data_IF_521500600503
#
_entry.id   IF_521500600503
#
_cell.length_a   1.000
_cell.length_b   1.000
_cell.length_c   1.000
_cell.angle_alpha   90.00
_cell.angle_beta   90.00
_cell.angle_gamma   90.00
#
_symmetry.space_group_name_H-M   'P 1'
#
loop_
_entity.id
_entity.type
_entity.pdbx_description
1 polymer ?
#
# COMPACT_ATOMS: atom_id res chain seq x y z
N UNK A 1 21.22 -18.51 -4.26
CA UNK A 1 20.79 -18.13 -3.29
C UNK A 1 19.88 -17.66 -3.81
N UNK A 2 18.47 -18.21 -2.62
CA UNK A 2 17.20 -17.87 -2.82
C UNK A 2 16.50 -17.72 -1.39
N UNK A 3 15.68 -17.20 -1.28
CA UNK A 3 14.14 -16.87 -0.17
C UNK A 3 13.11 -16.99 -0.29
N UNK A 4 12.48 -17.88 0.88
CA UNK A 4 10.93 -17.67 0.40
C UNK A 4 10.43 -17.32 1.91
N UNK A 5 8.55 -16.65 1.69
CA UNK A 5 8.26 -16.53 2.64
C UNK A 5 7.20 -17.20 1.95
N UNK A 6 6.51 -17.90 3.36
CA UNK A 6 5.28 -18.47 3.80
C UNK A 6 4.33 -18.12 5.26
N UNK A 7 3.27 -18.21 5.25
CA UNK A 7 2.12 -18.08 6.39
C UNK A 7 2.99 -18.45 7.63
N UNK A 8 4.15 -19.54 7.41
CA UNK A 8 4.25 -20.49 8.85
C UNK A 8 6.17 -19.60 9.02
N UNK A 9 6.76 -19.54 7.79
CA UNK A 9 7.94 -19.35 7.80
C UNK A 9 8.34 -18.39 6.99
N UNK A 10 9.60 -17.35 7.28
CA UNK A 10 10.41 -16.43 5.94
C UNK A 10 11.70 -17.05 6.32
N UNK A 11 12.41 -17.58 5.22
CA UNK A 11 14.31 -17.95 5.28
C UNK A 11 14.43 -17.92 4.18
N UNK A 12 15.78 -18.17 4.36
CA UNK A 12 17.02 -17.80 3.31
C UNK A 12 17.54 -19.41 2.90
N UNK A 13 17.86 -19.46 1.76
CA UNK A 13 19.46 -20.58 1.45
C UNK A 13 19.77 -20.37 0.48
N UNK A 14 21.15 -21.50 0.32
CA UNK A 14 21.93 -20.96 -0.69
C UNK A 14 22.32 -22.01 -0.15
N UNK A 15 23.17 -22.70 -1.70
CA UNK A 15 24.11 -23.68 -2.04
C UNK A 15 25.54 -23.08 -2.96
N UNK A 16 26.13 -24.14 -3.11
CA UNK A 16 27.49 -24.82 -3.39
C UNK A 16 27.51 -25.99 -3.62
N UNK A 17 29.32 -26.09 -4.72
CA UNK A 17 29.22 -27.41 -4.94
C UNK A 17 29.61 -28.51 -3.89
N UNK A 18 29.94 -27.21 -2.35
CA UNK A 18 30.41 -27.76 -1.25
C UNK A 18 29.95 -27.81 -0.29
N UNK A 19 29.21 -27.11 -0.11
CA UNK A 19 28.44 -26.69 1.14
C UNK A 19 26.66 -25.70 0.68
N UNK A 20 25.94 -26.11 1.67
CA UNK A 20 24.71 -25.10 2.03
C UNK A 20 24.38 -24.77 3.20
N UNK A 21 23.58 -23.59 3.05
CA UNK A 21 22.80 -22.98 4.30
C UNK A 21 21.42 -23.01 4.09
N UNK A 22 21.08 -23.20 5.14
CA UNK A 22 20.01 -22.84 5.38
C UNK A 22 18.89 -22.05 6.64
N UNK A 23 18.59 -21.05 6.68
CA UNK A 23 18.24 -20.15 8.00
C UNK A 23 16.72 -19.70 7.83
N UNK A 24 15.93 -19.80 9.17
CA UNK A 24 14.84 -18.77 9.38
C UNK A 24 15.71 -18.00 9.56
N UNK A 25 14.51 -16.78 9.22
CA UNK A 25 14.47 -15.23 9.25
C UNK A 25 13.02 -14.93 10.38
N UNK A 26 13.07 -13.41 11.03
CA UNK A 26 11.79 -13.32 11.49
C UNK A 26 10.58 -13.11 10.45
N UNK A 27 9.45 -13.63 10.61
CA UNK A 27 8.32 -13.30 9.51
C UNK A 27 8.04 -12.16 9.21
N UNK A 28 8.35 -11.07 9.95
CA UNK A 28 8.26 -9.25 9.60
C UNK A 28 9.25 -9.11 8.82
N UNK A 29 9.95 -9.58 8.35
CA UNK A 29 10.82 -9.09 6.98
C UNK A 29 10.19 -9.52 5.78
N UNK A 30 10.72 -8.67 4.61
CA UNK A 30 10.18 -8.39 3.61
C UNK A 30 10.43 -9.76 2.90
N UNK A 31 10.30 -9.86 2.03
CA UNK A 31 11.33 -10.84 0.70
C UNK A 31 12.43 -10.40 0.26
N UNK A 32 12.08 -8.85 -0.15
CA UNK A 32 13.32 -8.04 -0.49
C UNK A 32 14.42 -8.06 0.75
N UNK A 33 14.66 -8.07 2.23
CA UNK A 33 15.47 -8.21 2.95
C UNK A 33 15.73 -9.41 3.13
N UNK A 34 14.63 -10.78 2.88
CA UNK A 34 15.55 -12.05 2.93
C UNK A 34 15.76 -12.10 2.09
N UNK A 35 16.14 -11.82 0.71
CA UNK A 35 16.89 -12.21 -0.10
C UNK A 35 18.13 -11.15 -0.38
N UNK A 36 18.13 -10.26 0.25
CA UNK A 36 19.23 -9.44 0.64
C UNK A 36 19.95 -9.86 1.46
N UNK A 37 19.60 -10.35 2.57
CA UNK A 37 20.00 -12.05 3.38
C UNK A 37 20.90 -12.77 3.11
N UNK A 38 19.73 -13.16 1.92
CA UNK A 38 20.81 -14.83 1.40
C UNK A 38 22.03 -14.48 0.91
N UNK A 39 22.37 -13.44 0.42
CA UNK A 39 23.04 -12.91 -0.95
C UNK A 39 24.24 -12.36 0.65
N UNK A 40 24.09 -11.93 1.48
CA UNK A 40 24.97 -11.71 3.42
C UNK A 40 25.31 -12.75 3.51
N UNK A 41 24.15 -14.14 3.92
CA UNK A 41 24.83 -15.36 4.26
C UNK A 41 25.59 -16.21 3.32
N UNK A 42 25.53 -16.09 1.88
CA UNK A 42 26.49 -16.55 1.45
C UNK A 42 27.49 -16.05 0.73
N UNK A 43 27.83 -14.94 1.23
CA UNK A 43 29.22 -14.43 1.23
C UNK A 43 29.69 -14.60 2.70
N UNK A 44 29.19 -14.61 3.49
CA UNK A 44 29.76 -15.21 4.86
C UNK A 44 30.30 -16.90 4.70
N UNK A 45 29.21 -17.58 4.19
CA UNK A 45 29.45 -19.29 4.38
C UNK A 45 30.00 -19.90 2.55
N UNK A 46 29.94 -19.70 2.09
CA UNK A 46 29.69 -20.14 0.74
C UNK A 46 31.23 -19.67 -0.06
N UNK A 47 32.08 -18.32 0.33
CA UNK A 47 32.80 -18.11 0.35
C UNK A 47 33.98 -18.59 1.11
N UNK A 48 35.24 -18.91 -0.10
CA UNK A 48 36.32 -19.28 0.16
C UNK A 48 37.15 -18.02 -0.38
N UNK A 49 37.82 -17.61 0.66
CA UNK A 49 38.43 -16.17 0.77
C UNK A 49 39.61 -15.45 -0.44
N UNK A 50 40.04 -17.38 -0.66
CA UNK A 50 40.98 -16.73 -1.88
C UNK A 50 40.79 -16.96 -3.36
N UNK A 51 39.18 -17.39 -3.88
CA UNK A 51 38.22 -17.55 -4.74
C UNK A 51 37.63 -16.42 -5.15
N UNK A 52 37.77 -16.12 -6.70
CA UNK A 52 36.50 -15.14 -6.54
C UNK A 52 35.27 -15.81 -6.56
N UNK A 53 34.28 -14.96 -7.05
CA UNK A 53 32.68 -15.57 -6.11
C UNK A 53 31.95 -15.03 -7.47
N UNK A 54 31.40 -16.02 -8.40
CA UNK A 54 30.17 -15.79 -8.75
C UNK A 54 28.83 -16.44 -8.33
N UNK A 55 27.71 -15.13 -7.75
CA UNK A 55 26.20 -15.16 -6.57
C UNK A 55 25.45 -15.61 -7.86
N UNK A 56 24.57 -16.15 -7.67
CA UNK A 56 23.55 -16.84 -8.81
C UNK A 56 22.85 -16.02 -7.40
N UNK A 57 21.43 -14.83 -8.32
CA UNK A 57 20.22 -14.64 -7.35
C UNK A 57 19.20 -14.13 -8.34
N UNK A 58 17.59 -14.39 -7.81
CA UNK A 58 16.96 -14.02 -8.51
C UNK A 58 15.98 -12.72 -8.27
N UNK A 59 16.47 -12.01 -7.40
CA UNK A 59 16.88 -10.86 -6.79
C UNK A 59 16.90 -9.46 -7.63
N UNK A 60 16.04 -9.68 -8.77
CA UNK A 60 16.38 -8.36 -9.67
C UNK A 60 16.45 -6.83 -8.64
N UNK A 61 15.56 -6.61 -8.02
CA UNK A 61 15.13 -5.42 -6.85
C UNK A 61 16.02 -5.49 -5.97
N UNK A 62 17.29 -6.09 -5.68
CA UNK A 62 18.16 -6.58 -4.45
C UNK A 62 19.64 -5.88 -5.22
N UNK A 63 19.55 -6.15 -6.37
CA UNK A 63 20.72 -5.72 -7.38
C UNK A 63 20.70 -4.42 -8.12
N UNK A 64 19.11 -3.55 -8.17
CA UNK A 64 19.44 -2.91 -8.75
C UNK A 64 19.29 -1.58 -7.55
N UNK A 65 19.01 -2.31 -6.24
CA UNK A 65 19.22 -1.49 -5.05
C UNK A 65 20.92 -1.13 -4.85
N UNK A 66 21.70 -2.00 -5.02
CA UNK A 66 23.35 -2.26 -5.00
C UNK A 66 23.77 -1.32 -6.02
N UNK A 67 22.99 -1.35 -7.12
CA UNK A 67 23.30 -0.07 -8.55
C UNK A 67 23.50 1.21 -8.10
N UNK A 68 21.87 1.60 -7.48
CA UNK A 68 21.59 3.14 -6.32
C UNK A 68 22.02 3.31 -5.49
N UNK A 69 23.11 2.42 -4.80
CA UNK A 69 23.90 2.74 -3.47
C UNK A 69 23.31 4.16 -2.81
N UNK A 70 22.42 4.28 -2.05
CA UNK A 70 22.94 5.92 -1.04
C UNK A 70 22.82 5.77 0.33
N UNK A 71 22.82 6.41 1.08
CA UNK A 71 22.76 6.55 2.66
C UNK A 71 20.96 6.22 3.07
N UNK A 72 20.49 6.22 2.31
CA UNK A 72 18.87 6.38 2.27
C UNK A 72 18.66 4.69 1.97
N UNK A 73 19.54 4.01 1.03
CA UNK A 73 19.10 2.49 1.01
C UNK A 73 18.83 1.82 2.14
N UNK A 74 18.02 0.89 2.17
CA UNK A 74 17.43 -0.08 3.26
C UNK A 74 18.76 -0.68 3.94
N UNK A 75 18.95 -0.97 5.12
CA UNK A 75 19.42 -0.79 6.19
C UNK A 75 20.80 -2.28 5.58
N UNK A 76 19.70 -3.38 5.09
CA UNK A 76 19.83 -4.67 4.54
C UNK A 76 21.40 -4.81 3.15
N UNK A 77 20.93 -3.63 2.46
CA UNK A 77 21.40 -3.02 1.66
C UNK A 77 22.62 -2.72 1.92
N UNK A 78 22.83 -1.49 2.53
CA UNK A 78 24.13 -0.90 3.07
C UNK A 78 24.90 -2.50 4.05
N UNK A 79 24.50 -3.37 4.21
CA UNK A 79 25.37 -4.22 4.91
C UNK A 79 25.35 -5.31 4.22
N UNK A 80 24.59 -5.62 3.40
CA UNK A 80 25.45 -6.18 2.18
C UNK A 80 26.27 -5.58 1.10
N UNK A 81 26.21 -4.03 1.36
CA UNK A 81 27.47 -3.29 0.13
C UNK A 81 28.69 -3.40 1.26
N UNK A 82 28.47 -3.20 2.18
CA UNK A 82 29.21 -3.26 3.39
C UNK A 82 30.44 -4.77 3.44
N UNK A 83 29.46 -5.89 3.19
CA UNK A 83 30.38 -7.03 3.22
C UNK A 83 31.27 -7.34 1.66
N UNK A 84 30.54 -7.19 0.53
CA UNK A 84 31.21 -6.65 -0.60
C UNK A 84 32.42 -5.99 -0.93
N UNK A 85 32.45 -4.47 0.05
CA UNK A 85 33.47 -3.67 0.43
C UNK A 85 34.56 -4.45 1.23
N UNK A 86 34.38 -5.59 1.73
CA UNK A 86 35.36 -6.03 2.77
C UNK A 86 35.98 -7.11 2.07
N UNK A 87 35.22 -7.84 1.34
CA UNK A 87 35.88 -8.99 0.16
C UNK A 87 36.68 -8.57 -0.67
N UNK A 88 36.28 -7.23 -1.31
CA UNK A 88 36.85 -6.26 -2.27
C UNK A 88 38.56 -6.00 -1.94
N UNK A 89 38.05 -5.47 -0.55
CA UNK A 89 39.73 -5.35 -0.25
C UNK A 89 40.50 -6.47 0.33
N UNK A 90 40.03 -7.43 0.85
CA UNK A 90 40.44 -9.14 0.29
C UNK A 90 41.56 -9.09 -1.18
N UNK A 91 40.89 -8.65 -2.05
CA UNK A 91 41.54 -8.83 -3.39
C UNK A 91 40.54 -10.26 -3.86
N UNK A 92 39.34 -10.15 -3.50
CA UNK A 92 38.29 -11.01 -4.49
C UNK A 92 37.39 -10.14 -4.93
N UNK A 93 37.71 -10.81 -6.01
CA UNK A 93 36.79 -10.16 -6.76
C UNK A 93 34.90 -11.14 -6.65
N UNK A 94 34.32 -10.23 -6.80
CA UNK A 94 32.51 -10.61 -6.48
C UNK A 94 31.97 -10.40 -7.70
N UNK A 95 31.22 -11.33 -8.61
CA UNK A 95 30.13 -10.91 -9.26
C UNK A 95 29.02 -11.80 -9.47
N UNK A 96 28.04 -10.66 -8.97
CA UNK A 96 26.87 -11.20 -8.87
C UNK A 96 25.95 -11.12 -10.29
N UNK A 97 25.00 -12.18 -10.44
CA UNK A 97 24.59 -12.19 -11.81
C UNK A 97 22.98 -12.61 -11.40
N UNK A 98 21.90 -11.96 -12.46
CA UNK A 98 20.67 -12.13 -12.35
C UNK A 98 20.26 -13.59 -13.02
N UNK A 99 19.41 -14.33 -11.99
CA UNK A 99 18.38 -15.30 -13.28
C UNK A 99 17.73 -15.49 -13.11
N UNK A 100 16.47 -15.34 -13.92
CA UNK A 100 15.26 -14.99 -13.79
C UNK A 100 14.46 -16.41 -13.27
N UNK A 101 13.88 -16.09 -11.84
CA UNK A 101 13.54 -17.16 -11.37
C UNK A 101 12.27 -18.12 -11.82
N UNK A 102 12.14 -19.48 -11.51
CA UNK A 102 11.06 -20.71 -12.30
C UNK A 102 12.14 -21.13 -13.47
N UNK A 103 13.36 -20.89 -14.31
CA UNK A 103 13.65 -20.73 -15.26
C UNK A 103 14.70 -22.47 -15.64
N UNK A 104 14.29 -23.23 -14.62
CA UNK A 104 14.71 -24.43 -14.98
C UNK A 104 16.10 -24.48 -14.88
N UNK A 105 16.85 -22.96 -14.16
CA UNK A 105 18.42 -23.18 -13.91
C UNK A 105 18.50 -24.13 -12.27
N UNK A 106 18.86 -25.55 -12.93
CA UNK A 106 19.06 -26.40 -11.43
C UNK A 106 19.95 -25.61 -10.21
N UNK A 107 20.80 -24.60 -10.06
CA UNK A 107 21.40 -23.97 -8.72
C UNK A 107 20.01 -23.59 -8.31
N UNK A 108 19.27 -22.78 -9.30
CA UNK A 108 18.33 -21.75 -8.41
C UNK A 108 17.42 -22.65 -7.89
N UNK A 109 16.55 -23.67 -8.90
CA UNK A 109 15.62 -24.52 -8.27
C UNK A 109 15.99 -25.06 -6.78
N UNK A 110 17.21 -25.58 -6.81
CA UNK A 110 17.60 -26.16 -5.61
C UNK A 110 18.05 -25.19 -4.17
N UNK A 111 18.18 -24.10 -4.75
CA UNK A 111 18.33 -23.03 -3.66
C UNK A 111 16.78 -22.84 -3.01
N UNK A 112 16.01 -22.43 -4.11
CA UNK A 112 14.04 -22.11 -4.07
C UNK A 112 13.53 -23.43 -3.15
N UNK A 113 14.19 -24.30 -4.00
CA UNK A 113 13.77 -25.75 -2.93
C UNK A 113 14.06 -26.04 -1.37
N UNK A 114 14.70 -25.62 -1.38
CA UNK A 114 16.20 -25.38 0.31
C UNK A 114 15.15 -24.68 0.98
N UNK A 115 14.58 -23.49 0.82
CA UNK A 115 14.45 -22.16 1.24
C UNK A 115 13.18 -22.44 1.78
N UNK A 116 11.82 -23.47 1.21
CA UNK A 116 10.94 -23.82 0.92
C UNK A 116 10.59 -25.01 1.64
N UNK A 117 11.90 -26.19 1.95
CA UNK A 117 12.15 -26.88 2.86
C UNK A 117 12.14 -26.44 4.56
N UNK A 118 11.77 -25.50 4.81
CA UNK A 118 12.59 -25.21 6.35
C UNK A 118 11.49 -25.66 7.08
N UNK A 119 12.33 -25.96 8.21
CA UNK A 119 11.34 -26.24 9.60
C UNK A 119 11.84 -25.38 10.98
N UNK A 120 11.03 -25.95 11.79
CA UNK A 120 11.57 -25.27 13.35
C UNK A 120 12.82 -25.31 13.62
N UNK A 121 13.19 -26.63 13.52
CA UNK A 121 14.17 -27.21 14.01
C UNK A 121 15.35 -26.02 12.80
N UNK A 122 15.34 -25.61 11.91
CA UNK A 122 16.05 -24.95 11.41
C UNK A 122 16.95 -24.00 12.28
N UNK A 123 18.36 -22.65 11.92
CA UNK A 123 18.63 -22.50 12.76
C UNK A 123 17.93 -21.00 12.51
N UNK A 124 17.97 -19.73 13.60
CA UNK A 124 16.86 -18.42 13.01
C UNK A 124 18.15 -17.47 13.24
N UNK A 125 18.49 -16.58 12.09
CA UNK A 125 19.04 -15.23 11.99
C UNK A 125 18.41 -14.59 12.95
N UNK A 126 18.76 -14.19 13.94
CA UNK A 126 18.04 -12.60 14.67
C UNK A 126 18.52 -11.09 14.17
N UNK A 127 17.65 -10.72 12.69
CA UNK A 127 17.46 -9.70 11.65
C UNK A 127 16.13 -9.70 11.59
N UNK A 128 16.35 -8.16 11.74
CA UNK A 128 14.85 -7.41 11.29
C UNK A 128 15.16 -6.19 10.84
N UNK A 129 14.89 -5.65 9.62
CA UNK A 129 14.91 -4.79 8.97
C UNK A 129 14.65 -3.78 9.59
N UNK A 130 14.63 -2.54 10.21
CA UNK A 130 13.75 -1.47 11.01
C UNK A 130 12.77 -1.05 9.78
N UNK A 131 13.48 -0.58 8.75
CA UNK A 131 11.76 -0.49 7.37
C UNK A 131 10.88 -1.74 7.40
N UNK A 132 10.78 -2.64 8.04
CA UNK A 132 10.30 -3.75 7.81
C UNK A 132 9.47 -3.87 9.12
N UNK A 133 10.27 -3.55 10.10
CA UNK A 133 9.24 -3.32 11.69
C UNK A 133 8.44 -1.62 11.50
N UNK A 134 8.54 -0.74 10.84
CA UNK A 134 7.94 0.20 10.48
C UNK A 134 6.66 -0.14 9.46
N UNK A 135 7.05 -0.63 8.40
CA UNK A 135 6.34 -0.94 7.42
C UNK A 135 5.00 -2.21 8.24
N UNK A 136 5.47 -3.25 8.95
CA UNK A 136 4.28 -3.69 9.96
C UNK A 136 3.33 -2.83 10.77
N UNK A 137 4.08 -2.78 11.49
CA UNK A 137 3.33 -1.69 12.48
C UNK A 137 2.29 -0.56 11.92
N UNK A 138 2.82 0.11 10.50
CA UNK A 138 1.97 0.73 9.72
C UNK A 138 1.00 0.09 9.23
N UNK A 139 0.93 -1.09 8.74
CA UNK A 139 0.13 -2.13 7.63
C UNK A 139 -0.77 -2.86 9.11
N UNK A 140 -0.65 -2.80 10.44
CA UNK A 140 -1.34 -3.46 11.68
C UNK A 140 -1.93 -2.40 11.90
N UNK A 141 -1.30 -1.15 12.04
CA UNK A 141 -2.21 -0.13 12.57
C UNK A 141 -3.44 0.11 11.82
N UNK A 142 -3.23 0.43 10.51
CA UNK A 142 -4.03 0.27 9.69
C UNK A 142 -6.14 -0.48 9.22
N UNK A 143 -5.05 -1.76 9.63
CA UNK A 143 -6.20 -3.11 9.77
C UNK A 143 -7.01 -2.97 11.17
N UNK A 144 -6.30 -2.73 12.00
CA UNK A 144 -6.92 -2.62 13.15
C UNK A 144 -7.76 -1.04 13.12
N UNK A 145 -7.73 -0.40 12.54
CA UNK A 145 -8.55 0.96 12.53
C UNK A 145 -9.39 0.57 11.49
N UNK A 146 -9.12 -0.22 10.37
CA UNK A 146 -10.21 -0.57 9.19
C UNK A 146 -11.11 -1.56 10.05
N UNK A 147 -10.92 -2.32 10.88
CA UNK A 147 -11.74 -3.42 11.66
C UNK A 147 -12.69 -2.75 12.70
N UNK A 148 -11.67 -1.73 13.21
CA UNK A 148 -12.90 -1.41 14.33
C UNK A 148 -13.64 -0.39 13.71
N UNK A 149 -13.44 0.49 12.33
CA UNK A 149 -14.70 1.09 12.00
C UNK A 149 -15.45 0.58 11.29
N UNK A 150 -15.09 -1.01 10.65
CA UNK A 150 -16.77 -2.17 9.89
C UNK A 150 -17.20 -2.37 11.31
N UNK A 151 -16.63 -2.72 12.82
CA UNK A 151 -17.66 -3.28 13.64
C UNK A 151 -18.01 -1.85 14.63
N UNK A 152 -18.51 -0.87 13.89
CA UNK A 152 -19.24 0.35 14.60
C UNK A 152 -20.44 0.31 13.82
N UNK A 153 -20.52 1.02 14.86
CA UNK A 153 -22.53 1.70 14.38
C UNK A 153 -21.95 2.74 13.23
N UNK A 154 -21.23 3.05 12.58
CA UNK A 154 -20.69 4.13 12.20
C UNK A 154 -20.80 3.58 10.57
N UNK A 155 -20.16 1.99 10.73
CA UNK A 155 -20.29 1.66 9.37
C UNK A 155 -22.14 1.28 8.51
N UNK A 156 -22.52 1.49 9.29
CA UNK A 156 -24.08 1.36 8.70
C UNK A 156 -24.54 2.93 8.24
N UNK A 157 -24.21 3.88 8.75
CA UNK A 157 -24.49 4.87 8.47
C UNK A 157 -23.43 5.94 7.67
N UNK A 158 -21.82 5.33 7.24
CA UNK A 158 -21.29 6.31 6.24
C UNK A 158 -20.84 5.17 5.13
N UNK A 159 -20.77 3.66 5.57
CA UNK A 159 -20.41 2.57 4.84
C UNK A 159 -19.07 2.76 4.15
N UNK A 160 -18.33 1.71 3.28
CA UNK A 160 -17.19 1.67 2.90
C UNK A 160 -17.03 3.16 2.55
N UNK A 161 -16.26 3.71 2.73
CA UNK A 161 -15.63 5.45 2.50
C UNK A 161 -14.27 4.52 1.68
N UNK A 162 -14.35 5.54 0.33
CA UNK A 162 -12.94 5.30 -0.37
C UNK A 162 -11.98 6.23 0.93
N UNK A 163 -10.77 4.82 0.72
CA UNK A 163 -9.45 5.48 1.77
C UNK A 163 -9.31 6.72 1.25
N UNK A 164 -9.41 8.22 1.97
CA UNK A 164 -8.74 9.35 1.76
C UNK A 164 -7.62 9.50 1.09
N UNK A 165 -6.82 8.20 1.26
CA UNK A 165 -4.98 8.02 0.68
C UNK A 165 -4.94 7.67 -0.75
N UNK A 166 -6.08 7.23 -1.34
CA UNK A 166 -6.39 6.84 -3.01
C UNK A 166 -7.05 8.14 -3.42
N UNK A 167 -7.51 9.16 -3.12
CA UNK A 167 -7.93 10.58 -3.55
C UNK A 167 -7.02 11.24 -3.40
N UNK A 168 -6.23 11.71 -2.16
CA UNK A 168 -5.20 12.80 -1.44
C UNK A 168 -4.36 12.40 -2.93
N UNK A 169 -3.58 12.25 -3.54
CA UNK A 169 -3.02 12.45 -4.81
C UNK A 169 -3.54 13.06 -6.41
N UNK A 170 -4.96 13.30 -6.44
CA UNK A 170 -6.02 13.77 -7.42
C UNK A 170 -6.46 15.08 -6.23
N UNK A 171 -6.11 15.23 -5.76
CA UNK A 171 -6.74 16.68 -4.64
C UNK A 171 -5.20 17.65 -4.62
N UNK A 172 -5.47 19.21 -5.26
CA UNK A 172 -4.36 20.22 -5.32
C UNK A 172 -4.72 20.79 -3.93
N UNK A 173 -5.17 20.62 -3.34
CA UNK A 173 -5.19 21.88 -1.90
C UNK A 173 -5.73 20.85 -0.80
N UNK A 174 -5.79 21.99 0.27
CA UNK A 174 -6.42 21.61 1.76
C UNK A 174 -7.87 21.79 1.14
N UNK A 175 -8.52 23.06 1.17
CA UNK A 175 -9.89 23.07 0.88
C UNK A 175 -9.98 22.07 0.20
N UNK A 176 -9.80 21.49 -1.07
CA UNK A 176 -10.59 20.38 -1.65
C UNK A 176 -10.32 19.00 -0.75
N UNK A 177 -9.31 18.83 -0.65
CA UNK A 177 -9.41 17.83 0.78
C UNK A 177 -10.60 17.50 2.29
N UNK A 178 -10.61 18.87 2.58
CA UNK A 178 -11.61 19.18 3.51
C UNK A 178 -12.94 18.75 2.96
N UNK A 179 -13.42 19.31 1.72
CA UNK A 179 -14.60 19.23 1.18
C UNK A 179 -14.99 17.99 0.82
N UNK A 180 -14.02 16.87 0.35
CA UNK A 180 -14.21 15.35 0.25
C UNK A 180 -14.38 14.63 1.30
N UNK A 181 -13.44 15.30 2.35
CA UNK A 181 -13.92 14.57 3.67
C UNK A 181 -15.32 14.38 4.21
N UNK A 182 -15.59 15.84 4.34
CA UNK A 182 -16.96 16.37 4.53
C UNK A 182 -17.95 15.39 4.18
N UNK A 183 -17.89 15.54 2.61
CA UNK A 183 -18.88 14.90 1.66
C UNK A 183 -18.72 13.22 2.32
N UNK A 184 -18.30 12.55 1.80
CA UNK A 184 -17.64 11.48 2.29
C UNK A 184 -18.31 10.74 3.88
N UNK A 185 -18.12 11.67 4.95
CA UNK A 185 -18.36 11.65 6.28
C UNK A 185 -19.87 12.25 5.98
N UNK A 186 -20.52 12.61 4.79
CA UNK A 186 -21.95 13.29 5.50
C UNK A 186 -21.83 14.49 6.78
N UNK A 187 -20.80 15.56 6.70
CA UNK A 187 -20.65 16.20 7.90
C UNK A 187 -20.32 17.75 6.91
N UNK A 188 -20.62 17.75 5.32
CA UNK A 188 -21.19 18.95 4.57
C UNK A 188 -21.98 19.99 5.72
N UNK A 189 -21.49 21.09 5.79
CA UNK A 189 -22.69 21.87 6.63
C UNK A 189 -23.70 22.15 5.93
N UNK A 190 -25.17 21.34 6.03
CA UNK A 190 -26.09 21.67 5.89
C UNK A 190 -27.06 22.30 7.04
N UNK A 191 -28.57 22.57 6.70
CA UNK A 191 -29.64 23.08 7.58
C UNK A 191 -29.87 21.62 8.55
N UNK A 192 -30.04 20.58 7.80
CA UNK A 192 -30.03 19.52 8.71
C UNK A 192 -28.98 18.75 9.82
N UNK A 193 -27.89 19.28 9.25
CA UNK A 193 -26.96 18.94 9.99
C UNK A 193 -26.71 19.57 11.47
N UNK A 194 -26.81 21.42 10.86
CA UNK A 194 -27.07 21.93 11.88
C UNK A 194 -28.02 22.25 13.17
N UNK A 195 -28.88 21.65 12.31
CA UNK A 195 -30.32 21.33 13.10
C UNK A 195 -29.93 19.93 14.16
N UNK A 196 -29.17 18.59 14.02
CA UNK A 196 -29.27 17.61 14.84
C UNK A 196 -28.29 18.34 15.50
N UNK A 197 -27.40 18.99 15.40
CA UNK A 197 -26.28 19.40 16.97
C UNK A 197 -27.41 21.11 17.78
N UNK A 198 -28.29 21.31 17.27
CA UNK A 198 -29.03 22.51 17.68
C UNK A 198 -28.77 23.55 17.32
N UNK A 199 -28.01 23.62 16.42
CA UNK A 199 -27.20 25.20 15.83
C UNK A 199 -28.15 25.57 14.85
N UNK A 200 -29.62 25.31 14.48
CA UNK A 200 -30.29 25.61 13.59
C UNK A 200 -31.71 25.02 13.77
N UNK A 201 -33.08 26.24 13.80
CA UNK A 201 -34.40 25.25 14.06
C UNK A 201 -34.79 25.15 13.79
N UNK A 202 -33.96 25.00 11.46
CA UNK A 202 -35.48 24.45 10.67
C UNK A 202 -34.67 23.47 9.81
N UNK A 203 -34.95 21.70 9.91
CA UNK A 203 -33.97 21.22 9.24
C UNK A 203 -34.42 21.52 7.43
N UNK A 204 -35.11 22.17 6.99
CA UNK A 204 -36.26 21.35 5.50
C UNK A 204 -35.94 22.50 4.55
N UNK A 205 -35.66 21.84 3.73
CA UNK A 205 -35.31 23.12 2.62
C UNK A 205 -36.08 23.60 1.99
N UNK A 206 -36.11 25.01 1.85
CA UNK A 206 -36.93 25.94 1.16
C UNK A 206 -38.38 25.88 0.49
N UNK A 207 -37.45 25.06 -0.68
CA UNK A 207 -38.37 25.16 -1.79
C UNK A 207 -39.03 23.87 -1.94
N UNK A 208 -38.48 22.39 -1.74
CA UNK A 208 -39.40 21.19 -1.54
C UNK A 208 -39.42 20.41 -0.11
N UNK A 209 -39.38 20.92 0.84
CA UNK A 209 -39.17 20.99 1.96
C UNK A 209 -39.48 19.88 2.93
N UNK A 210 -38.12 19.19 2.06
CA UNK A 210 -37.78 17.91 2.51
C UNK A 210 -36.36 18.29 3.53
N UNK A 211 -35.73 17.05 3.95
CA UNK A 211 -34.84 17.10 5.10
C UNK A 211 -33.77 18.07 4.13
N UNK A 212 -33.09 18.91 4.63
CA UNK A 212 -31.73 19.40 3.82
C UNK A 212 -30.70 18.80 4.15
N UNK A 213 -30.53 17.58 4.06
CA UNK A 213 -29.25 17.13 4.35
C UNK A 213 -28.33 16.81 2.71
N UNK A 214 -26.85 16.38 2.72
CA UNK A 214 -26.08 16.10 1.73
C UNK A 214 -26.66 15.38 0.50
N UNK A 215 -27.30 14.49 0.84
CA UNK A 215 -28.01 13.17 0.05
C UNK A 215 -28.92 13.81 -0.97
N UNK A 216 -29.85 14.81 -0.20
CA UNK A 216 -31.24 15.58 -0.93
C UNK A 216 -30.82 16.68 -1.59
N UNK A 217 -29.64 17.24 -1.49
CA UNK A 217 -29.02 18.28 -1.93
C UNK A 217 -28.36 18.11 -3.29
N UNK A 218 -27.41 16.60 -3.34
CA UNK A 218 -27.07 16.18 -4.18
C UNK A 218 -27.75 15.60 -5.67
N UNK A 219 -28.56 14.75 -4.70
CA UNK A 219 -29.41 13.41 -5.50
C UNK A 219 -30.75 14.28 -5.90
N UNK A 220 -31.46 14.99 -4.94
CA UNK A 220 -33.34 14.88 -4.90
C UNK A 220 -34.18 16.22 -4.98
N UNK A 221 -32.76 17.48 -5.01
CA UNK A 221 -33.50 18.78 -4.48
C UNK A 221 -33.75 19.61 -5.61
N UNK A 222 -35.33 19.85 -5.91
CA UNK A 222 -35.40 20.73 -6.77
C UNK A 222 -35.50 21.60 -7.33
N UNK A 223 -34.40 22.45 -6.54
CA UNK A 223 -33.74 23.58 -6.46
C UNK A 223 -32.48 23.64 -7.25
N UNK A 224 -31.70 22.34 -7.28
CA UNK A 224 -30.69 22.02 -7.54
C UNK A 224 -30.54 21.09 -9.32
N UNK A 225 -31.77 21.30 -9.51
CA UNK A 225 -32.43 19.89 -10.78
C UNK A 225 -31.33 20.27 -11.83
N UNK A 226 -31.00 21.62 -12.26
CA UNK A 226 -30.59 21.90 -13.77
C UNK A 226 -29.20 21.57 -13.09
N UNK A 227 -28.64 22.53 -12.16
CA UNK A 227 -27.42 21.84 -12.01
C UNK A 227 -26.67 20.56 -11.95
N UNK A 228 -27.57 19.61 -11.42
CA UNK A 228 -27.78 18.06 -11.67
C UNK A 228 -27.34 17.38 -12.59
N UNK A 229 -28.27 17.67 -13.83
CA UNK A 229 -28.48 17.44 -15.27
C UNK A 229 -27.26 18.02 -15.54
N UNK A 230 -26.43 19.33 -15.37
CA UNK A 230 -25.27 18.90 -15.94
C UNK A 230 -23.86 18.75 -15.54
N UNK A 231 -23.77 18.07 -14.11
CA UNK A 231 -23.32 17.51 -13.41
C UNK A 231 -23.37 15.97 -14.18
N UNK A 232 -24.57 15.47 -14.16
CA UNK A 232 -24.55 13.98 -14.70
C UNK A 232 -24.17 13.99 -16.16
N UNK A 233 -24.28 14.47 -17.08
CA UNK A 233 -24.24 14.76 -18.56
C UNK A 233 -22.28 14.67 -18.35
N UNK A 234 -21.79 16.06 -17.41
CA UNK A 234 -20.05 15.28 -17.79
C UNK A 234 -19.58 14.52 -17.12
N UNK A 235 -20.54 14.10 -16.10
CA UNK A 235 -19.50 12.71 -15.62
C UNK A 235 -19.79 11.30 -16.56
N UNK A 236 -21.05 11.56 -17.50
CA UNK A 236 -21.31 10.81 -18.54
C UNK A 236 -22.21 9.23 -17.72
N UNK A 237 -23.17 9.57 -16.37
CA UNK A 237 -23.53 8.20 -16.12
C UNK A 237 -24.97 8.46 -15.43
N UNK A 238 -26.10 7.78 -15.77
CA UNK A 238 -27.39 8.30 -15.25
C UNK A 238 -27.55 8.04 -13.76
N UNK A 239 -28.17 9.34 -13.10
CA UNK A 239 -28.38 9.45 -12.08
C UNK A 239 -29.67 8.64 -11.77
N UNK A 240 -30.60 8.18 -12.27
CA UNK A 240 -31.72 7.20 -11.89
C UNK A 240 -31.00 5.64 -11.31
N UNK A 241 -29.81 5.39 -11.84
CA UNK A 241 -29.08 4.35 -11.11
C UNK A 241 -28.81 4.45 -9.57
N UNK A 242 -28.37 5.77 -9.05
CA UNK A 242 -28.24 6.19 -7.71
C UNK A 242 -29.00 6.41 -7.22
N UNK A 243 -29.85 5.52 -6.66
CA UNK A 243 -31.16 5.69 -5.06
C UNK A 243 -29.72 6.41 -4.07
N UNK A 244 -28.54 6.16 -3.87
CA UNK A 244 -27.85 6.34 -2.52
C UNK A 244 -26.67 7.34 -3.05
N UNK A 245 -26.18 8.34 -2.09
CA UNK A 245 -25.24 8.85 -2.02
C UNK A 245 -23.54 8.02 -2.37
N UNK A 246 -23.73 7.04 -1.68
CA UNK A 246 -22.42 6.41 -1.72
C UNK A 246 -22.30 5.63 -3.24
N UNK A 247 -23.29 5.65 -4.01
CA UNK A 247 -23.32 4.72 -5.32
C UNK A 247 -23.00 5.88 -6.58
N UNK A 248 -23.34 6.77 -6.01
CA UNK A 248 -23.04 8.28 -6.48
C UNK A 248 -21.59 8.71 -6.60
N UNK A 249 -20.75 8.42 -5.06
CA UNK A 249 -19.45 8.59 -4.98
C UNK A 249 -18.78 7.79 -5.37
N UNK A 250 -19.07 6.80 -5.71
CA UNK A 250 -18.18 5.62 -6.20
C UNK A 250 -17.83 5.63 -7.85
N UNK A 251 -19.44 6.37 -8.62
CA UNK A 251 -18.47 6.73 -9.33
C UNK A 251 -17.57 8.08 -10.02
N UNK A 252 -18.70 9.39 -8.83
CA UNK A 252 -17.56 9.83 -9.36
C UNK A 252 -16.71 10.46 -8.67
N UNK A 253 -15.97 9.35 -8.03
CA UNK A 253 -14.42 9.24 -7.63
C UNK A 253 -13.93 8.05 -8.49
N UNK A 254 -14.24 7.39 -9.13
CA UNK A 254 -14.16 6.52 -9.73
C UNK A 254 -12.42 7.03 -10.84
N UNK A 255 -12.58 8.21 -11.18
CA UNK A 255 -10.54 8.43 -11.87
C UNK A 255 -10.73 9.86 -11.58
N UNK A 256 -9.72 10.38 -11.85
CA UNK A 256 -9.42 11.78 -11.51
C UNK A 256 -9.86 12.71 -12.28
N UNK A 257 -10.65 12.40 -13.45
CA UNK A 257 -11.36 13.70 -14.15
C UNK A 257 -12.67 13.55 -14.04
N UNK A 258 -13.35 12.70 -12.98
CA UNK A 258 -14.73 13.16 -12.63
C UNK A 258 -14.66 13.28 -11.25
N UNK A 259 -13.62 13.31 -10.42
CA UNK A 259 -13.61 14.01 -9.30
C UNK A 259 -12.81 15.35 -9.59
N UNK A 260 -12.50 15.93 -10.74
CA UNK A 260 -12.26 17.03 -10.96
C UNK A 260 -13.57 17.62 -11.74
N UNK A 261 -14.36 16.73 -12.38
CA UNK A 261 -15.88 17.69 -12.78
C UNK A 261 -16.89 18.16 -11.30
N UNK A 262 -16.72 16.91 -10.32
CA UNK A 262 -17.46 16.74 -9.10
C UNK A 262 -16.93 18.24 -8.26
N UNK A 263 -15.59 18.09 -8.23
CA UNK A 263 -15.36 19.47 -7.45
C UNK A 263 -15.47 20.83 -7.84
N UNK A 264 -15.71 20.73 -9.48
CA UNK A 264 -15.70 22.37 -10.12
C UNK A 264 -17.64 22.45 -9.80
N UNK A 265 -18.57 21.31 -9.76
CA UNK A 265 -19.90 21.19 -10.31
C UNK A 265 -20.23 21.52 -8.58
N UNK A 266 -19.43 21.48 -7.42
CA UNK A 266 -19.97 21.31 -5.97
C UNK A 266 -20.64 23.05 -5.86
N UNK A 267 -19.49 23.59 -6.44
CA UNK A 267 -19.89 25.46 -6.29
C UNK A 267 -20.92 26.01 -6.36
N UNK A 268 -21.82 25.01 -7.40
CA UNK A 268 -23.52 25.22 -7.83
C UNK A 268 -24.24 24.73 -7.11
N UNK A 269 -24.04 24.27 -5.90
CA UNK A 269 -24.90 23.35 -4.81
C UNK A 269 -25.31 24.59 -3.67
N UNK A 270 -24.40 25.50 -3.50
CA UNK A 270 -24.24 26.11 -2.21
C UNK A 270 -23.78 25.11 -0.69
N UNK A 271 -22.86 24.51 -1.42
CA UNK A 271 -22.23 23.48 -0.19
C UNK A 271 -20.80 23.63 0.17
N UNK A 272 -20.69 25.16 0.39
CA UNK A 272 -19.69 26.12 0.66
C UNK A 272 -19.89 26.09 2.48
#
# INVERSE_FOLDING_TARGET
MDASKSHSFTSIAGISNLQSFVYRIHPINSIFTSEALAICQALDQLSDTDKNLLLLTDSYSVLQALKCLTIKSPKVIQRLAGKILVRKNLNQKICLVWTPGHSLIHWNEKADLLAKAVTESHPLIEWIASEDIISHFQTVSLQKTNHSFQNSKYQESIGDIPTMLTLTPWLKNRREDVIIARLLTRMIITPALLHRFGLHNNPRCQICNRDNNIEHIILFCSKYSNHRSILCAKLNFDLQLCSLLKAFFQNAVSNKRHLRILLQSLKSFDIY
#
